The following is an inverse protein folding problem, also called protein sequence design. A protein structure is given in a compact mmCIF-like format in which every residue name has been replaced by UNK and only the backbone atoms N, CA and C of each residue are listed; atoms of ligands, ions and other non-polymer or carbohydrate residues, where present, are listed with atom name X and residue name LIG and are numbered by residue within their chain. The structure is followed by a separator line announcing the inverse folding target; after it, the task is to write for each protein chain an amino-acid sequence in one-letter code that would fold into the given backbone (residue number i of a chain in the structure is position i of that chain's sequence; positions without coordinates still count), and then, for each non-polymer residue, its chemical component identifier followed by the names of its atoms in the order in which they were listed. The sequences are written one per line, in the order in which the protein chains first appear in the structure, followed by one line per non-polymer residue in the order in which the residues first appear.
data_IF_185130497273
#
_entry.id   IF_185130497273
#
_cell.length_a   1.000
_cell.length_b   1.000
_cell.length_c   1.000
_cell.angle_alpha   90.00
_cell.angle_beta   90.00
_cell.angle_gamma   90.00
#
_symmetry.space_group_name_H-M   'P 1'
#
loop_
_entity.id
_entity.type
_entity.pdbx_description
1 polymer ?
#
# COMPACT_ATOMS: atom_id res chain seq x y z
N UNK A 1 -20.22 -20.40 58.03
CA UNK A 1 -20.43 -20.01 57.16
C UNK A 1 -19.63 -18.71 56.02
N UNK A 2 -18.86 -18.35 57.25
CA UNK A 2 -17.92 -16.97 56.42
C UNK A 2 -16.72 -17.46 55.39
N UNK A 3 -16.30 -18.75 55.62
CA UNK A 3 -14.81 -19.05 54.91
C UNK A 3 -15.55 -19.22 53.57
N UNK A 4 -16.53 -19.82 52.78
CA UNK A 4 -17.14 -20.05 51.70
C UNK A 4 -17.03 -18.96 50.09
N UNK A 5 -17.54 -17.52 51.41
CA UNK A 5 -18.16 -16.62 50.59
C UNK A 5 -16.89 -15.50 50.48
N UNK A 6 -15.85 -15.87 51.54
CA UNK A 6 -14.71 -14.99 51.03
C UNK A 6 -13.45 -15.67 49.53
N UNK A 7 -14.18 -17.11 49.42
CA UNK A 7 -13.18 -17.90 48.47
C UNK A 7 -14.22 -17.59 46.88
N UNK A 8 -15.21 -17.40 46.98
CA UNK A 8 -16.10 -17.13 45.83
C UNK A 8 -15.51 -15.76 45.45
N UNK A 9 -15.15 -15.12 46.13
CA UNK A 9 -15.04 -13.56 45.80
C UNK A 9 -13.57 -13.06 45.13
N UNK A 10 -12.87 -14.24 45.90
CA UNK A 10 -11.46 -14.37 45.23
C UNK A 10 -11.12 -15.23 44.15
N UNK A 11 -12.04 -15.95 43.57
CA UNK A 11 -12.39 -16.69 42.02
C UNK A 11 -12.65 -15.75 41.39
N UNK A 12 -13.93 -14.98 41.55
CA UNK A 12 -14.74 -14.14 41.05
C UNK A 12 -13.73 -12.99 40.57
N UNK A 13 -12.57 -12.24 41.49
CA UNK A 13 -11.63 -11.07 40.79
C UNK A 13 -10.69 -12.31 40.15
N UNK A 14 -9.83 -13.09 40.37
CA UNK A 14 -9.21 -13.30 39.33
C UNK A 14 -9.39 -13.78 37.95
N UNK A 15 -10.93 -14.64 37.92
CA UNK A 15 -11.61 -14.75 36.88
C UNK A 15 -11.61 -12.90 35.65
N UNK A 16 -12.08 -12.15 36.39
CA UNK A 16 -11.67 -10.77 35.52
C UNK A 16 -10.50 -10.58 35.33
N UNK A 17 -9.47 -10.59 36.22
CA UNK A 17 -8.00 -9.74 35.56
C UNK A 17 -8.33 -10.84 34.90
N UNK A 18 -8.26 -12.17 34.49
CA UNK A 18 -7.66 -13.38 33.30
C UNK A 18 -8.64 -12.89 32.22
N UNK A 19 -9.55 -12.05 31.84
CA UNK A 19 -10.12 -12.18 31.00
C UNK A 19 -9.71 -10.21 30.56
N UNK A 20 -9.41 -9.24 31.83
CA UNK A 20 -8.71 -8.20 31.25
C UNK A 20 -7.63 -8.14 30.25
N UNK A 21 -6.78 -9.19 31.22
CA UNK A 21 -5.32 -9.26 30.25
C UNK A 21 -5.43 -9.73 28.97
N UNK A 22 -6.24 -10.89 28.45
CA UNK A 22 -7.00 -11.16 27.41
C UNK A 22 -6.98 -10.08 26.68
N UNK A 23 -8.08 -9.31 27.26
CA UNK A 23 -8.58 -8.07 26.37
C UNK A 23 -7.45 -7.07 25.74
N UNK A 24 -6.56 -7.33 27.07
CA UNK A 24 -5.29 -6.24 26.63
C UNK A 24 -4.11 -6.97 25.77
N UNK A 25 -4.02 -8.23 25.81
CA UNK A 25 -2.79 -9.05 24.69
C UNK A 25 -3.40 -9.16 23.27
N UNK A 26 -5.68 -9.23 23.50
CA UNK A 26 -5.47 -8.90 22.17
C UNK A 26 -5.40 -7.07 21.63
N UNK A 27 -5.56 -6.37 22.15
CA UNK A 27 -5.02 -5.00 21.58
C UNK A 27 -4.24 -4.57 21.27
N UNK A 28 -3.07 -5.35 22.12
CA UNK A 28 -1.58 -5.07 21.64
C UNK A 28 -1.03 -6.04 20.25
N UNK A 29 -1.72 -7.21 20.20
CA UNK A 29 -1.17 -7.86 18.75
C UNK A 29 -2.45 -7.27 17.93
N UNK A 30 -3.20 -6.67 17.56
CA UNK A 30 -4.26 -5.99 16.64
C UNK A 30 -3.44 -4.67 16.72
N UNK A 31 -2.76 -3.53 17.33
CA UNK A 31 -2.04 -2.49 17.22
C UNK A 31 -0.66 -2.97 16.59
N UNK A 32 0.12 -4.23 16.79
CA UNK A 32 1.26 -4.56 16.06
C UNK A 32 0.52 -5.06 14.63
N UNK A 33 -0.15 -5.45 14.63
CA UNK A 33 -0.05 -6.05 12.84
C UNK A 33 -0.96 -4.62 12.36
N UNK A 34 -1.52 -3.58 12.19
CA UNK A 34 -1.81 -2.51 12.35
C UNK A 34 -1.09 -1.47 11.35
N UNK A 35 0.19 -1.59 11.25
CA UNK A 35 1.17 -0.67 10.47
C UNK A 35 2.69 -0.78 10.35
N UNK A 36 3.42 -1.65 10.08
CA UNK A 36 4.64 -1.61 8.83
C UNK A 36 4.19 -0.92 7.73
N UNK A 37 4.21 0.43 7.99
CA UNK A 37 4.48 1.64 6.77
C UNK A 37 5.59 1.74 6.61
N UNK A 38 6.28 1.64 5.13
CA UNK A 38 7.59 2.40 5.04
C UNK A 38 7.56 4.06 4.88
N UNK A 39 7.51 4.58 5.00
CA UNK A 39 8.27 6.07 4.82
C UNK A 39 9.57 6.06 4.34
N UNK A 40 9.94 6.51 3.51
CA UNK A 40 10.84 7.07 3.29
C UNK A 40 11.09 8.46 2.79
N UNK A 41 11.79 9.37 3.17
CA UNK A 41 12.11 10.72 2.76
C UNK A 41 13.57 11.12 2.44
N UNK A 42 13.86 10.93 1.32
CA UNK A 42 15.32 11.29 0.25
C UNK A 42 15.50 13.04 0.54
N UNK A 43 16.56 13.59 0.24
CA UNK A 43 16.63 14.80 0.18
C UNK A 43 17.80 14.89 -1.24
N UNK A 44 17.17 13.75 -1.97
CA UNK A 44 17.80 13.84 -3.85
C UNK A 44 17.72 14.94 -4.67
N UNK A 45 18.56 15.28 -5.21
CA UNK A 45 18.31 16.25 -6.59
C UNK A 45 16.88 15.26 -8.05
N UNK A 46 17.23 14.30 -7.42
CA UNK A 46 16.53 13.66 -8.73
C UNK A 46 16.02 12.09 -7.80
N UNK A 47 15.30 11.56 -8.34
CA UNK A 47 14.55 10.29 -7.49
C UNK A 47 14.23 9.43 -8.76
N UNK A 48 14.79 7.55 -8.75
CA UNK A 48 14.43 6.73 -9.55
C UNK A 48 13.21 5.91 -9.18
N UNK A 49 12.18 5.35 -9.71
CA UNK A 49 11.44 4.41 -9.57
C UNK A 49 11.41 3.21 -9.82
N UNK A 50 10.85 2.65 -9.28
CA UNK A 50 11.26 0.97 -10.27
C UNK A 50 10.35 -0.45 -9.73
N UNK A 51 9.73 -1.00 -10.61
CA UNK A 51 9.19 -2.43 -10.32
C UNK A 51 9.43 -2.88 -9.68
N UNK A 52 9.48 -4.09 -9.08
CA UNK A 52 10.80 -5.17 -8.71
C UNK A 52 10.35 -6.30 -9.59
N UNK A 53 10.82 -6.61 -10.42
CA UNK A 53 10.24 -7.49 -11.83
C UNK A 53 9.64 -8.94 -11.36
N UNK A 54 10.45 -9.27 -9.95
CA UNK A 54 10.31 -10.45 -9.80
C UNK A 54 9.26 -10.98 -8.50
N UNK A 55 9.13 -9.69 -8.37
CA UNK A 55 7.63 -9.88 -7.03
C UNK A 55 6.60 -8.93 -6.89
N UNK A 56 6.37 -8.71 -8.27
CA UNK A 56 5.20 -7.55 -8.88
C UNK A 56 3.99 -8.24 -8.52
N UNK A 57 3.83 -10.33 -8.04
CA UNK A 57 2.56 -10.76 -7.60
C UNK A 57 2.42 -10.28 -6.22
N UNK A 58 3.19 -9.50 -5.37
CA UNK A 58 2.87 -8.90 -4.44
C UNK A 58 2.19 -7.74 -4.25
N UNK A 59 1.73 -7.51 -5.26
CA UNK A 59 0.69 -6.41 -5.57
C UNK A 59 -0.37 -6.52 -5.76
N UNK A 60 -1.32 -6.69 -4.22
CA UNK A 60 -2.62 -7.00 -4.24
C UNK A 60 -3.65 -5.71 -4.27
N UNK A 61 -4.81 -6.64 -4.06
CA UNK A 61 -6.17 -4.96 -4.14
C UNK A 61 -6.04 -4.44 -2.58
N UNK A 62 -5.18 -4.97 -1.69
CA UNK A 62 -5.13 -3.46 -0.58
C UNK A 62 -3.82 -2.70 -0.65
N UNK A 63 -2.81 -3.41 -1.41
CA UNK A 63 -1.63 -2.80 -1.90
C UNK A 63 -1.69 -1.46 -2.47
N UNK A 64 -0.84 -0.16 -1.76
CA UNK A 64 -1.37 1.05 -2.23
C UNK A 64 -0.09 1.75 -2.24
N UNK A 65 0.20 2.87 -2.80
CA UNK A 65 1.22 3.48 -2.48
C UNK A 65 1.08 5.23 -2.62
N UNK A 66 1.98 6.15 -2.26
CA UNK A 66 1.50 7.67 -1.98
C UNK A 66 2.71 8.40 -2.43
N UNK A 67 2.53 9.21 -2.91
CA UNK A 67 3.79 9.84 -3.42
C UNK A 67 3.16 11.64 -3.24
N UNK A 68 3.41 12.30 -2.04
CA UNK A 68 3.21 13.46 -1.27
C UNK A 68 1.99 13.76 -1.07
N UNK A 69 1.33 12.71 -0.88
CA UNK A 69 -0.23 13.28 -0.66
C UNK A 69 -1.19 12.78 -1.67
N UNK A 70 -0.57 11.81 -2.84
CA UNK A 70 -1.34 11.44 -3.87
C UNK A 70 -1.62 9.89 -3.57
N UNK A 71 -2.51 8.92 -3.36
CA UNK A 71 -2.22 7.86 -3.23
C UNK A 71 -3.10 7.10 -4.16
N UNK A 72 -2.24 6.15 -4.54
CA UNK A 72 -3.04 5.34 -5.36
C UNK A 72 -3.33 3.39 -4.50
N UNK A 73 -4.30 3.59 -5.13
CA UNK A 73 -4.52 1.78 -4.23
C UNK A 73 -4.66 0.76 -5.57
N UNK A 74 -4.72 -0.40 -5.54
CA UNK A 74 -4.91 -1.18 -6.28
C UNK A 74 -6.29 -2.09 -6.41
N UNK A 75 -6.70 -3.02 -6.86
CA UNK A 75 -7.84 -3.40 -7.28
C UNK A 75 -7.95 -4.69 -8.23
N UNK A 76 -9.17 -5.89 -8.10
CA UNK A 76 -8.60 -6.65 -9.33
C UNK A 76 -9.30 -6.19 -10.25
N UNK A 77 -10.66 -4.89 -10.41
CA UNK A 77 -11.06 -4.53 -11.50
C UNK A 77 -10.65 -3.27 -12.19
N UNK A 78 -10.60 -3.18 -13.64
CA UNK A 78 -10.03 -2.28 -14.26
C UNK A 78 -10.81 -0.98 -14.03
N UNK A 79 -10.22 -0.06 -13.29
CA UNK A 79 -11.31 1.20 -12.92
C UNK A 79 -12.26 0.95 -11.80
N UNK A 80 -12.23 1.06 -11.09
CA UNK A 80 -13.00 1.05 -9.48
C UNK A 80 -12.26 2.52 -9.03
N UNK A 81 -13.34 3.04 -9.23
CA UNK A 81 -13.06 4.67 -7.48
C UNK A 81 -13.24 3.82 -6.28
N UNK A 82 -12.24 4.23 -5.58
CA UNK A 82 -12.28 3.81 -4.19
C UNK A 82 -12.27 5.25 -3.63
N UNK A 83 -12.90 5.64 -2.55
CA UNK A 83 -12.88 6.78 -1.99
C UNK A 83 -11.60 7.26 -1.09
N UNK A 84 -11.29 6.40 -0.75
CA UNK A 84 -10.00 6.38 0.07
C UNK A 84 -8.94 6.87 -0.51
N UNK A 85 -8.77 6.70 -2.15
CA UNK A 85 -7.56 6.96 -2.68
C UNK A 85 -8.02 8.15 -4.04
N UNK A 86 -6.69 8.92 -4.49
CA UNK A 86 -6.99 9.82 -5.40
C UNK A 86 -6.73 9.02 -6.62
N UNK A 87 -6.39 8.12 -7.03
CA UNK A 87 -6.45 6.74 -8.12
C UNK A 87 -6.33 5.40 -7.91
N UNK A 88 -7.36 4.93 -8.66
CA UNK A 88 -7.22 3.04 -8.67
C UNK A 88 -6.77 2.47 -9.87
N UNK A 89 -5.74 1.65 -9.84
CA UNK A 89 -4.99 1.14 -10.59
C UNK A 89 -5.25 -0.58 -10.46
N UNK A 90 -5.18 -1.65 -11.72
CA UNK A 90 -5.15 -2.47 -11.48
C UNK A 90 -4.07 -3.09 -10.32
N UNK A 91 -4.56 -4.56 -9.23
CA UNK A 91 -3.33 -5.43 -9.08
C UNK A 91 -2.68 -5.83 -10.22
N UNK A 92 -1.61 -7.38 -9.46
CA UNK A 92 -0.98 -7.81 -10.88
C UNK A 92 -1.71 -8.66 -11.08
N UNK A 93 -2.85 -8.94 -10.95
CA UNK A 93 -3.98 -9.98 -11.48
C UNK A 93 -4.92 -9.12 -11.45
N UNK A 94 -6.13 -8.84 -12.50
CA UNK A 94 -6.92 -8.65 -12.50
C UNK A 94 -7.90 -9.21 -13.86
N UNK A 95 -8.94 -8.65 -12.96
CA UNK A 95 -10.39 -9.07 -14.19
C UNK A 95 -10.84 -7.96 -15.15
N UNK A 96 -9.87 -8.52 -16.66
CA UNK A 96 -9.60 -7.76 -17.90
C UNK A 96 -10.88 -6.96 -18.46
N UNK A 97 -12.22 -8.08 -18.71
CA UNK A 97 -13.78 -8.27 -18.68
C UNK A 97 -14.42 -9.50 -18.39
N UNK A 98 -15.59 -8.93 -18.34
CA UNK A 98 -16.71 -10.42 -18.01
C UNK A 98 -17.85 -10.73 -18.76
N UNK A 99 -17.68 -12.04 -18.96
CA UNK A 99 -18.96 -12.20 -20.42
C UNK A 99 -19.34 -13.51 -19.66
N UNK A 100 -21.17 -13.11 -19.65
CA UNK A 100 -21.92 -14.11 -19.04
C UNK A 100 -21.69 -14.72 -17.82
N UNK A 101 -20.85 -13.80 -16.91
CA UNK A 101 -20.14 -14.39 -15.72
C UNK A 101 -18.68 -15.02 -15.57
N UNK A 102 -18.65 -15.41 -16.87
CA UNK A 102 -17.45 -16.19 -17.06
C UNK A 102 -15.81 -14.63 -16.92
N UNK A 103 -15.13 -14.71 -16.38
CA UNK A 103 -13.97 -13.44 -16.30
C UNK A 103 -12.96 -14.08 -17.21
N UNK A 104 -12.39 -13.21 -17.72
CA UNK A 104 -11.00 -12.92 -18.38
C UNK A 104 -10.11 -12.45 -17.43
N UNK A 105 -8.81 -12.92 -17.31
CA UNK A 105 -7.78 -12.57 -15.82
C UNK A 105 -6.87 -12.03 -16.87
N UNK A 106 -5.93 -11.10 -16.57
CA UNK A 106 -4.60 -10.51 -17.14
C UNK A 106 -4.04 -10.51 -15.83
N UNK A 107 -2.69 -9.99 -16.08
CA UNK A 107 -1.14 -9.84 -15.73
C UNK A 107 -0.72 -8.56 -15.52
N UNK A 108 -0.58 -7.72 -14.81
CA UNK A 108 0.08 -6.61 -15.13
C UNK A 108 1.50 -6.64 -15.09
N UNK A 109 2.63 -6.58 -15.85
CA UNK A 109 4.00 -6.58 -15.52
C UNK A 109 3.98 -4.99 -15.60
N UNK A 110 5.68 -4.97 -15.21
CA UNK A 110 6.46 -3.42 -14.35
C UNK A 110 6.22 -2.36 -15.42
N UNK A 111 6.12 -2.67 -16.91
CA UNK A 111 6.14 -1.51 -17.88
C UNK A 111 4.74 -0.98 -17.48
N UNK A 112 3.91 -1.76 -17.29
CA UNK A 112 2.13 -1.52 -17.49
C UNK A 112 2.12 -0.53 -16.17
N UNK A 113 3.00 -1.26 -14.93
CA UNK A 113 2.77 -0.62 -13.39
C UNK A 113 3.59 0.71 -14.16
N UNK A 114 4.31 0.78 -14.12
CA UNK A 114 5.54 2.51 -14.15
C UNK A 114 4.43 3.52 -15.37
N UNK A 115 4.02 2.94 -16.42
CA UNK A 115 3.18 3.62 -17.46
C UNK A 115 1.75 4.13 -16.55
N UNK A 116 1.27 3.57 -15.85
CA UNK A 116 -0.12 4.04 -15.00
C UNK A 116 0.21 4.83 -14.04
N UNK A 117 1.42 4.25 -13.34
CA UNK A 117 1.77 5.56 -12.13
C UNK A 117 2.37 6.78 -13.09
N UNK A 118 2.95 6.81 -14.11
CA UNK A 118 3.39 7.57 -14.52
C UNK A 118 2.28 8.43 -15.29
N UNK A 119 0.94 8.21 -15.98
CA UNK A 119 -0.12 8.62 -15.92
C UNK A 119 -0.86 9.58 -15.24
N UNK A 120 -1.05 8.68 -14.20
CA UNK A 120 -2.00 9.23 -12.64
C UNK A 120 -0.97 10.44 -12.43
N UNK A 121 0.13 10.68 -11.76
CA UNK A 121 0.89 11.23 -10.92
C UNK A 121 1.86 12.07 -12.15
N UNK A 122 2.33 11.96 -13.35
CA UNK A 122 3.87 12.57 -13.53
C UNK A 122 2.93 13.20 -14.52
N UNK A 123 2.25 12.75 -15.42
CA UNK A 123 2.27 13.31 -16.97
C UNK A 123 1.62 14.66 -17.34
N UNK A 124 0.87 15.16 -16.25
CA UNK A 124 0.07 15.75 -15.96
C UNK A 124 0.49 16.88 -14.78
N UNK A 125 1.83 16.34 -13.90
CA UNK A 125 2.08 17.15 -12.92
C UNK A 125 2.49 18.91 -12.99
N UNK A 126 2.28 19.23 -11.97
CA UNK A 126 2.29 20.48 -11.68
C UNK A 126 3.52 20.73 -10.88
N UNK A 127 4.01 19.94 -10.08
CA UNK A 127 4.87 19.95 -9.21
C UNK A 127 6.08 19.10 -9.66
N UNK A 128 5.95 17.75 -10.57
CA UNK A 128 6.84 16.95 -11.11
C UNK A 128 7.16 17.21 -12.45
N UNK A 129 8.91 16.88 -12.40
CA UNK A 129 9.40 16.95 -14.08
C UNK A 129 9.68 14.94 -14.44
N UNK A 130 9.21 14.74 -15.11
CA UNK A 130 9.90 13.40 -15.59
C UNK A 130 11.28 14.08 -16.53
N UNK A 131 12.67 13.02 -16.82
CA UNK A 131 13.85 13.44 -16.99
C UNK A 131 14.30 12.66 -17.83
N UNK A 132 13.37 11.76 -18.22
CA UNK A 132 13.64 10.73 -19.35
C UNK A 132 12.31 10.07 -19.65
N UNK A 133 11.99 9.90 -19.79
CA UNK A 133 9.75 9.03 -20.35
C UNK A 133 10.45 8.11 -21.29
N UNK A 134 11.58 7.96 -22.02
CA UNK A 134 11.94 6.61 -22.71
C UNK A 134 12.08 5.76 -22.04
N UNK A 135 12.56 5.28 -20.84
CA UNK A 135 12.90 4.76 -19.49
C UNK A 135 11.48 3.74 -19.21
N UNK A 136 10.22 4.82 -19.23
CA UNK A 136 9.15 4.36 -18.64
C UNK A 136 8.53 3.32 -19.61
N UNK A 137 8.35 3.50 -20.87
CA UNK A 137 8.12 2.92 -22.07
C UNK A 137 8.89 1.62 -22.24
N UNK A 138 10.11 1.85 -22.12
CA UNK A 138 10.96 0.62 -22.65
C UNK A 138 11.30 -0.66 -21.66
N UNK A 139 12.01 -0.07 -20.44
CA UNK A 139 12.02 -0.84 -19.25
C UNK A 139 11.32 -0.69 -17.76
N UNK A 140 10.71 0.29 -17.52
CA UNK A 140 9.70 0.76 -16.50
C UNK A 140 10.58 1.14 -15.58
N UNK A 141 11.18 2.18 -15.84
CA UNK A 141 11.86 3.29 -15.24
C UNK A 141 11.23 4.36 -15.08
N UNK A 142 11.21 5.00 -13.89
CA UNK A 142 10.45 6.64 -13.81
C UNK A 142 11.65 7.28 -13.05
N UNK A 143 12.66 8.35 -13.83
CA UNK A 143 13.41 9.04 -13.52
C UNK A 143 12.44 10.39 -13.37
N UNK A 144 12.11 11.51 -12.13
CA UNK A 144 11.58 12.40 -11.81
C UNK A 144 12.33 13.37 -10.72
N UNK A 145 12.10 14.43 -10.66
CA UNK A 145 12.18 15.55 -9.49
C UNK A 145 10.98 16.44 -9.36
N UNK A 146 11.17 16.68 -8.21
CA UNK A 146 10.40 18.04 -8.07
C UNK A 146 10.91 19.58 -8.40
N UNK A 147 9.67 20.10 -9.28
CA UNK A 147 10.22 21.47 -9.55
C UNK A 147 10.56 22.45 -8.60
N UNK A 148 9.91 22.50 -7.42
CA UNK A 148 10.43 23.34 -6.22
C UNK A 148 11.28 23.11 -5.21
N UNK A 149 12.56 21.38 -5.93
CA UNK A 149 13.15 21.03 -5.26
C UNK A 149 13.04 21.20 -3.65
N UNK A 150 11.62 20.68 -3.34
CA UNK A 150 11.44 20.04 -1.58
C UNK A 150 12.05 18.75 -1.75
N UNK A 151 12.22 18.03 -0.68
CA UNK A 151 11.61 17.12 -0.50
C UNK A 151 10.74 15.96 -0.79
N UNK A 152 11.00 14.52 -1.60
CA UNK A 152 9.85 13.91 -1.90
C UNK A 152 9.38 12.99 -0.95
N UNK A 153 8.31 12.56 -0.65
CA UNK A 153 7.34 11.97 0.66
C UNK A 153 6.77 10.42 0.19
N UNK A 154 7.36 9.79 0.10
CA UNK A 154 6.97 8.27 -1.07
C UNK A 154 6.92 7.21 0.52
N UNK A 155 5.45 7.00 0.02
CA UNK A 155 4.88 5.63 1.32
C UNK A 155 3.99 5.12 0.31
N UNK A 156 4.34 3.75 1.28
CA UNK A 156 3.70 2.05 0.21
C UNK A 156 3.12 1.39 1.47
N UNK A 157 2.29 0.11 1.20
CA UNK A 157 2.03 -1.04 2.03
C UNK A 157 2.91 -1.53 2.38
N UNK A 158 3.33 -2.24 3.24
CA UNK A 158 3.89 -3.58 3.25
C UNK A 158 4.20 -4.60 2.45
N UNK A 159 5.48 -4.77 1.86
CA UNK A 159 5.93 -5.77 0.60
C UNK A 159 5.90 -4.94 -0.23
N UNK A 160 5.10 -3.62 -0.91
CA UNK A 160 5.17 -3.35 -2.17
C UNK A 160 6.30 -3.23 -2.76
N UNK A 161 6.56 -3.87 -4.02
CA UNK A 161 7.90 -4.26 -4.69
C UNK A 161 8.46 -3.44 -5.42
N UNK A 162 8.31 -1.94 -4.74
CA UNK A 162 8.94 -0.68 -5.47
C UNK A 162 10.52 -0.57 -4.79
N UNK A 163 11.45 -0.27 -6.00
CA UNK A 163 12.59 0.19 -5.26
C UNK A 163 12.69 1.58 -5.94
N UNK A 164 13.29 2.36 -4.88
CA UNK A 164 13.41 3.92 -4.91
C UNK A 164 14.76 4.43 -4.75
N UNK A 165 15.89 5.01 -5.85
CA UNK A 165 17.09 5.14 -6.03
C UNK A 165 17.02 6.81 -6.15
#
# INVERSE_FOLDING_TARGET
MENTIKKSRFFNFKRVCLYFGMLFLGAILLVTYLGCEKDIQHTESEYSIEYDPIHLDKITPDSWLEIDGVKICHDYKFQLNKECCNFTVPSFKFIEFEIEGKQQISYMNKIDFSMQLYEKIFKNSKYYVVTNANLIYNVGIINFKRKDKKAINIRFSQDYPLIIR
#
